data_IF_097682122668
#
_entry.id   IF_097682122668
#
_cell.length_a   1.000
_cell.length_b   1.000
_cell.length_c   1.000
_cell.angle_alpha   90.00
_cell.angle_beta   90.00
_cell.angle_gamma   90.00
#
_symmetry.space_group_name_H-M   'P 1'
#
loop_
_entity.id
_entity.type
_entity.pdbx_description
1 polymer ?
#
# COMPACT_ATOMS: atom_id res chain seq x y z
N UNK A 1 -17.81 14.22 17.72
CA UNK A 1 -17.44 14.10 16.63
C UNK A 1 -16.69 12.64 16.44
N UNK A 2 -16.99 11.71 16.49
CA UNK A 2 -16.27 10.61 16.91
C UNK A 2 -16.52 9.54 15.56
N UNK A 3 -15.55 10.04 14.18
CA UNK A 3 -15.54 9.35 13.68
C UNK A 3 -13.93 9.23 13.12
N UNK A 4 -13.24 8.00 13.05
CA UNK A 4 -11.79 7.97 12.96
C UNK A 4 -11.66 8.15 11.39
N UNK A 5 -10.46 8.72 10.83
CA UNK A 5 -10.02 8.44 9.49
C UNK A 5 -10.86 7.68 8.55
N UNK A 6 -11.81 8.36 7.55
CA UNK A 6 -12.28 7.35 6.74
C UNK A 6 -11.26 7.37 5.37
N UNK A 7 -10.26 6.60 5.65
CA UNK A 7 -9.25 6.69 4.49
C UNK A 7 -9.92 5.95 3.27
N UNK A 8 -9.88 6.23 2.10
CA UNK A 8 -10.74 5.98 0.79
C UNK A 8 -10.06 4.10 0.30
N UNK A 9 -8.87 4.37 0.72
CA UNK A 9 -8.00 3.05 0.81
C UNK A 9 -7.43 2.66 1.89
N UNK A 10 -7.29 1.27 1.71
CA UNK A 10 -6.37 0.10 2.58
C UNK A 10 -4.82 0.52 2.99
N UNK A 11 -4.31 0.24 4.09
CA UNK A 11 -2.93 0.55 3.92
C UNK A 11 -1.84 -0.87 3.51
N UNK A 12 -1.50 -0.58 2.64
CA UNK A 12 -0.51 -1.35 1.81
C UNK A 12 0.23 -1.94 2.71
N UNK A 13 0.94 -3.10 2.94
CA UNK A 13 2.31 -3.79 3.34
C UNK A 13 3.17 -2.89 2.83
N UNK A 14 4.70 -2.28 4.17
CA UNK A 14 5.71 -1.64 3.73
C UNK A 14 6.81 -2.56 3.48
N UNK A 15 6.62 -3.81 4.06
CA UNK A 15 7.64 -5.30 3.32
C UNK A 15 7.27 -4.85 1.96
N UNK A 16 9.25 -4.98 2.03
CA UNK A 16 9.56 -5.43 0.87
C UNK A 16 9.42 -4.08 -0.77
N UNK A 17 9.25 -3.10 0.42
CA UNK A 17 8.94 -1.39 -0.70
C UNK A 17 10.38 -1.17 -1.42
N UNK A 18 11.97 -1.75 -1.16
CA UNK A 18 12.65 -1.67 -1.72
C UNK A 18 12.33 -2.40 -3.08
N UNK A 19 11.87 -3.22 -3.41
CA UNK A 19 11.61 -3.80 -4.59
C UNK A 19 10.60 -3.18 -5.67
N UNK A 20 10.12 -1.77 -5.33
CA UNK A 20 9.11 -1.15 -6.22
C UNK A 20 10.59 -0.07 -6.88
N UNK A 21 9.59 -0.37 -8.69
CA UNK A 21 10.60 0.50 -9.12
C UNK A 21 9.47 1.64 -9.78
N UNK A 22 8.52 1.10 -9.87
CA UNK A 22 7.45 2.07 -10.34
C UNK A 22 6.30 3.16 -10.16
N UNK A 23 6.01 2.36 -9.26
CA UNK A 23 4.84 3.05 -8.32
C UNK A 23 4.65 2.62 -6.43
N UNK A 24 4.37 3.57 -6.04
CA UNK A 24 3.97 3.60 -4.68
C UNK A 24 2.39 4.05 -4.59
N UNK A 25 1.67 3.85 -3.57
CA UNK A 25 0.16 3.84 -3.08
C UNK A 25 -0.75 3.37 -4.26
N UNK A 26 -2.22 3.24 -3.68
CA UNK A 26 -2.82 2.18 -5.05
C UNK A 26 -2.78 2.65 -6.28
N UNK A 27 -3.26 4.09 -6.04
CA UNK A 27 -3.61 4.55 -7.61
C UNK A 27 -2.05 4.85 -8.33
N UNK A 28 -1.05 4.89 -7.32
CA UNK A 28 0.23 5.04 -8.43
C UNK A 28 0.52 6.45 -7.82
N UNK A 29 -0.15 7.20 -7.07
CA UNK A 29 0.66 9.04 -7.18
C UNK A 29 2.15 9.21 -6.88
N UNK A 30 2.78 7.84 -6.27
CA UNK A 30 3.90 8.52 -6.22
C UNK A 30 4.64 7.27 -7.36
N UNK A 31 5.14 7.80 -8.60
CA UNK A 31 5.88 6.94 -9.43
C UNK A 31 6.92 7.79 -10.20
N UNK A 32 8.19 6.39 -10.81
CA UNK A 32 8.81 6.44 -11.60
C UNK A 32 9.36 7.39 -12.44
N UNK A 33 9.48 8.24 -12.94
CA UNK A 33 9.54 8.91 -14.48
C UNK A 33 10.53 7.63 -15.66
N UNK A 34 11.02 6.98 -14.95
CA UNK A 34 12.33 5.95 -15.37
C UNK A 34 12.75 5.01 -14.65
N UNK A 35 10.86 3.74 -14.74
CA UNK A 35 11.46 2.84 -13.60
C UNK A 35 12.01 1.53 -14.45
N UNK A 36 13.30 1.94 -13.62
CA UNK A 36 14.11 0.85 -14.40
C UNK A 36 14.30 -0.41 -12.97
N UNK A 37 14.63 -1.52 -13.51
CA UNK A 37 14.38 -2.72 -12.69
C UNK A 37 16.04 -2.65 -12.22
N UNK A 38 15.71 -2.79 -10.44
CA UNK A 38 16.33 -2.55 -9.44
C UNK A 38 17.11 -0.95 -8.93
N UNK A 39 16.14 -0.04 -9.59
CA UNK A 39 16.81 1.26 -9.35
C UNK A 39 15.82 1.93 -8.14
N UNK A 40 14.74 1.52 -8.33
CA UNK A 40 14.21 1.91 -6.46
C UNK A 40 13.48 3.26 -6.98
N UNK A 41 13.04 3.20 -8.35
CA UNK A 41 12.54 4.90 -9.21
C UNK A 41 13.76 5.83 -8.73
N UNK A 42 15.11 5.92 -9.12
CA UNK A 42 15.78 6.89 -8.66
C UNK A 42 16.28 6.96 -9.90
N UNK A 43 16.06 7.14 -11.28
CA UNK A 43 16.26 7.35 -12.54
C UNK A 43 14.94 8.48 -13.03
N UNK A 44 15.47 9.44 -13.87
CA UNK A 44 14.46 10.43 -14.36
C UNK A 44 13.65 11.13 -13.38
N UNK A 45 13.62 11.26 -12.29
CA UNK A 45 13.12 11.38 -10.75
C UNK A 45 11.80 11.07 -10.60
N UNK A 46 11.00 11.58 -9.96
CA UNK A 46 9.19 11.15 -9.59
C UNK A 46 8.91 12.17 -9.46
N UNK A 47 7.24 11.73 -9.90
CA UNK A 47 6.32 12.05 -9.77
C UNK A 47 5.78 11.82 -8.61
N UNK A 48 5.07 12.56 -7.76
CA UNK A 48 4.37 12.35 -6.61
C UNK A 48 3.13 13.33 -6.25
N UNK A 49 2.42 13.67 -4.89
CA UNK A 49 1.43 15.04 -4.99
C UNK A 49 1.70 16.06 -4.88
N UNK A 50 3.45 16.74 -4.91
CA UNK A 50 3.57 18.13 -4.98
C UNK A 50 3.72 17.93 -6.42
N UNK A 51 3.82 17.42 -7.39
CA UNK A 51 4.43 17.68 -8.79
C UNK A 51 3.01 18.22 -9.34
N UNK A 52 3.68 19.23 -10.61
CA UNK A 52 3.19 19.89 -10.64
C UNK A 52 2.30 19.19 -11.85
N UNK A 53 1.44 20.27 -12.91
CA UNK A 53 1.31 20.05 -14.31
C UNK A 53 1.52 21.25 -15.06
N UNK A 54 1.61 20.82 -16.10
CA UNK A 54 2.30 21.28 -17.60
C UNK A 54 0.53 21.99 -17.77
N UNK A 55 0.55 23.02 -18.87
CA UNK A 55 -0.63 24.05 -19.04
C UNK A 55 -1.55 22.86 -19.66
N UNK A 56 -1.31 21.79 -20.09
CA UNK A 56 -2.56 20.79 -20.33
C UNK A 56 -3.60 20.25 -19.66
N UNK A 57 -3.24 20.24 -18.43
CA UNK A 57 -3.39 20.03 -17.38
C UNK A 57 -4.01 18.43 -16.36
N UNK A 58 -3.11 17.89 -17.57
CA UNK A 58 -3.03 16.17 -17.58
C UNK A 58 -1.65 15.33 -17.50
N UNK A 59 -0.24 16.19 -17.94
CA UNK A 59 1.31 16.00 -18.21
C UNK A 59 1.85 16.50 -16.70
N UNK A 60 2.38 15.42 -16.07
CA UNK A 60 2.76 15.35 -14.66
C UNK A 60 4.33 16.24 -14.66
N UNK A 61 4.96 17.15 -13.80
CA UNK A 61 6.20 17.43 -14.17
C UNK A 61 7.06 16.37 -12.65
N UNK A 62 8.18 16.01 -13.10
CA UNK A 62 8.79 15.62 -12.10
C UNK A 62 9.17 16.65 -10.71
N UNK A 63 8.89 16.18 -9.41
CA UNK A 63 9.13 16.77 -8.02
C UNK A 63 10.80 16.94 -7.74
N UNK A 64 11.09 18.35 -8.02
CA UNK A 64 12.86 18.08 -8.05
C UNK A 64 12.95 18.09 -6.47
N UNK A 65 12.22 17.85 -5.74
CA UNK A 65 11.93 17.63 -3.96
C UNK A 65 11.65 16.36 -3.60
N UNK A 66 11.24 15.06 -4.67
CA UNK A 66 10.73 14.14 -4.01
C UNK A 66 11.68 13.39 -3.63
N UNK A 67 12.90 13.37 -3.33
CA UNK A 67 13.86 12.31 -2.10
C UNK A 67 14.90 11.70 -3.27
N UNK A 68 15.02 10.90 -2.40
CA UNK A 68 16.32 9.89 -3.51
C UNK A 68 15.64 8.64 -4.14
N UNK A 69 14.44 8.07 -3.67
CA UNK A 69 13.86 7.05 -4.06
C UNK A 69 12.59 6.96 -4.00
N UNK A 70 11.59 6.05 -4.65
CA UNK A 70 10.07 5.85 -4.39
C UNK A 70 9.49 6.12 -3.07
N UNK A 71 10.54 4.90 -1.86
CA UNK A 71 10.00 5.08 -0.37
C UNK A 71 10.20 6.34 0.08
N UNK A 72 11.17 7.14 -0.44
CA UNK A 72 11.61 8.69 0.35
C UNK A 72 10.65 9.64 -0.03
N UNK A 73 10.37 9.71 -1.56
CA UNK A 73 9.27 10.52 -1.63
C UNK A 73 7.47 10.26 -1.08
N UNK A 74 7.72 8.69 -1.02
CA UNK A 74 5.87 8.57 -0.39
C UNK A 74 6.11 8.61 1.30
N UNK A 75 6.94 8.33 2.01
CA UNK A 75 6.82 9.09 3.27
C UNK A 75 6.91 10.71 3.44
N UNK A 76 6.99 11.09 2.72
CA UNK A 76 6.95 12.80 3.12
C UNK A 76 5.28 12.98 2.88
N UNK A 77 4.08 12.49 2.70
CA UNK A 77 2.95 12.49 2.85
C UNK A 77 2.21 12.60 3.46
N UNK A 78 2.04 11.14 4.39
CA UNK A 78 1.24 10.90 5.52
C UNK A 78 1.30 11.76 6.74
N UNK A 79 2.45 12.46 6.82
CA UNK A 79 2.65 13.48 8.31
C UNK A 79 1.54 14.86 7.90
N UNK A 80 1.59 14.87 5.85
CA UNK A 80 0.56 16.26 5.92
C UNK A 80 -0.95 16.12 5.81
N UNK A 81 -1.00 14.55 5.47
CA UNK A 81 -2.35 14.09 5.13
C UNK A 81 -3.44 14.66 6.00
N UNK A 82 -4.25 15.30 6.71
CA UNK A 82 -5.56 15.46 7.45
C UNK A 82 -6.19 14.34 7.86
N UNK A 83 -6.32 13.42 6.91
CA UNK A 83 -7.45 12.12 7.14
C UNK A 83 -6.17 10.93 7.74
N UNK A 84 -4.92 10.85 7.45
CA UNK A 84 -3.59 10.40 8.67
C UNK A 84 -3.11 11.02 9.74
N UNK A 85 -1.95 11.57 9.55
CA UNK A 85 -1.52 11.91 10.64
C UNK A 85 -1.10 13.17 10.75
N UNK A 86 -1.61 13.86 10.14
CA UNK A 86 -1.67 15.68 9.98
C UNK A 86 -3.02 16.06 11.39
N UNK A 87 -4.12 14.88 11.35
CA UNK A 87 -5.59 15.54 12.27
C UNK A 87 -5.90 16.15 11.64
N UNK A 88 -7.46 16.73 11.68
CA UNK A 88 -8.41 17.91 11.46
C UNK A 88 -7.89 19.34 11.94
N UNK A 89 -6.74 19.67 12.13
CA UNK A 89 -6.01 21.00 12.69
C UNK A 89 -6.23 21.68 11.59
N UNK A 90 -7.59 23.08 11.52
CA UNK A 90 -7.55 23.84 10.89
C UNK A 90 -6.02 24.87 10.78
N UNK A 91 -5.06 24.66 11.68
CA UNK A 91 -4.15 25.16 12.01
C UNK A 91 -3.15 25.00 10.52
N UNK A 92 -3.56 24.00 9.66
CA UNK A 92 -2.74 23.03 8.20
C UNK A 92 -3.53 23.45 7.11
N UNK A 93 -4.88 24.52 7.32
CA UNK A 93 -5.59 25.01 6.47
C UNK A 93 -4.69 25.41 5.16
N UNK A 94 -3.69 26.69 6.10
CA UNK A 94 -3.29 28.13 5.30
C UNK A 94 -1.85 27.61 5.14
N UNK A 95 -1.40 26.38 4.92
CA UNK A 95 0.00 26.17 4.61
C UNK A 95 0.20 25.08 3.44
N UNK A 96 0.82 25.42 2.00
CA UNK A 96 1.10 24.81 1.24
C UNK A 96 2.09 23.50 1.99
N UNK A 97 2.47 22.54 1.11
CA UNK A 97 2.94 20.82 1.71
C UNK A 97 4.88 21.67 1.92
N UNK A 98 5.44 22.61 1.45
CA UNK A 98 6.70 22.98 1.95
C UNK A 98 6.35 23.81 3.44
N UNK A 99 5.51 24.42 3.74
CA UNK A 99 5.24 25.13 5.03
C UNK A 99 4.57 24.00 6.13
N UNK A 100 4.07 23.28 5.87
CA UNK A 100 3.47 21.89 6.54
C UNK A 100 4.93 21.18 7.26
N UNK A 101 5.73 20.76 6.54
CA UNK A 101 7.21 20.09 6.27
C UNK A 101 8.16 20.90 7.14
N UNK A 102 8.11 21.87 7.02
CA UNK A 102 9.01 23.12 7.67
C UNK A 102 8.26 23.40 8.92
N UNK A 103 7.23 23.51 9.53
CA UNK A 103 6.41 22.94 11.07
C UNK A 103 7.12 21.87 11.39
N UNK A 104 6.70 20.65 10.76
CA UNK A 104 7.08 19.02 11.31
C UNK A 104 8.41 19.31 11.41
N UNK A 105 9.57 19.98 10.82
CA UNK A 105 10.83 20.09 11.08
C UNK A 105 10.83 20.95 12.81
N UNK A 106 10.47 21.82 13.10
CA UNK A 106 10.75 23.18 13.72
C UNK A 106 10.30 22.27 14.88
N UNK A 107 9.05 21.00 15.02
CA UNK A 107 8.50 20.72 15.95
C UNK A 107 9.79 19.66 15.97
N UNK A 108 10.19 18.85 15.34
CA UNK A 108 11.20 17.65 15.15
C UNK A 108 12.39 18.89 16.34
N UNK A 109 12.85 19.56 15.57
CA UNK A 109 14.29 20.33 16.48
C UNK A 109 14.04 21.08 17.64
N UNK A 110 12.60 21.55 17.78
CA UNK A 110 12.08 22.10 18.83
C UNK A 110 12.90 24.15 19.09
N UNK A 111 12.78 24.02 17.09
CA UNK A 111 12.85 25.58 17.13
C UNK A 111 12.05 26.17 15.99
N UNK A 112 11.96 27.30 15.47
CA UNK A 112 10.71 27.95 15.12
C UNK A 112 9.90 28.51 15.69
N UNK A 113 8.41 27.69 15.33
CA UNK A 113 7.21 27.81 15.95
C UNK A 113 6.85 26.75 15.61
N UNK A 114 7.78 25.75 16.81
CA UNK A 114 7.23 24.22 16.87
C UNK A 114 6.10 24.11 17.98
N UNK A 115 5.06 25.46 18.58
CA UNK A 115 4.03 25.41 18.80
C UNK A 115 2.77 25.51 17.68
N UNK A 116 2.82 25.56 16.66
CA UNK A 116 1.96 25.94 15.58
C UNK A 116 1.35 25.33 15.74
N UNK A 117 1.31 24.08 15.58
CA UNK A 117 0.31 22.87 15.14
C UNK A 117 -0.14 22.16 16.65
N UNK A 118 0.03 22.53 17.18
CA UNK A 118 -1.06 21.79 18.95
C UNK A 118 0.44 21.77 19.59
N UNK A 119 0.35 21.08 20.88
CA UNK A 119 1.42 20.44 22.19
C UNK A 119 2.41 19.87 21.00
N UNK A 120 3.74 20.28 21.38
CA UNK A 120 4.77 19.69 21.03
C UNK A 120 5.23 18.52 22.11
N UNK A 121 4.88 17.31 21.89
CA UNK A 121 5.00 16.61 23.22
C UNK A 121 6.83 16.06 22.63
N UNK A 122 7.51 16.52 22.23
CA UNK A 122 8.81 15.79 22.00
C UNK A 122 9.16 16.69 23.35
N UNK A 123 10.34 16.03 24.17
CA UNK A 123 10.96 16.33 25.42
C UNK A 123 11.74 17.10 24.60
N UNK A 124 13.51 18.17 25.31
CA UNK A 124 14.56 18.14 24.89
C UNK A 124 15.29 17.37 24.51
N UNK A 125 15.03 16.42 26.00
CA UNK A 125 16.24 14.94 25.77
C UNK A 125 15.93 14.63 24.54
N UNK A 126 14.26 14.18 24.40
CA UNK A 126 14.01 13.40 22.78
C UNK A 126 14.54 14.19 21.89
N UNK A 127 14.90 15.43 21.60
CA UNK A 127 15.17 16.20 20.65
C UNK A 127 16.54 16.06 20.42
N UNK A 128 17.56 16.05 21.61
CA UNK A 128 18.64 15.86 21.65
C UNK A 128 19.28 14.31 21.49
N UNK A 129 18.39 13.51 21.86
CA UNK A 129 18.69 12.22 21.10
C UNK A 129 18.96 12.11 19.69
N UNK A 130 17.73 12.93 19.00
CA UNK A 130 17.42 12.55 17.66
C UNK A 130 18.37 13.19 16.49
N UNK A 131 19.28 14.51 17.19
CA UNK A 131 20.25 15.11 16.54
C UNK A 131 21.36 14.75 16.56
N UNK A 132 21.56 13.55 17.68
CA UNK A 132 22.97 12.88 18.18
C UNK A 132 22.76 11.77 16.85
N UNK A 133 21.75 10.78 16.79
CA UNK A 133 21.45 9.65 16.20
C UNK A 133 21.89 10.65 14.76
N UNK A 134 21.39 11.74 14.18
CA UNK A 134 21.59 11.98 12.63
C UNK A 134 23.36 12.45 12.60
N UNK A 135 23.75 13.39 13.54
CA UNK A 135 25.22 13.60 13.70
C UNK A 135 25.98 12.66 13.70
N UNK A 136 25.62 11.63 14.37
CA UNK A 136 26.37 9.82 14.31
C UNK A 136 26.26 9.26 13.08
N UNK A 137 24.95 9.38 12.42
CA UNK A 137 25.27 9.18 10.85
C UNK A 137 25.63 10.00 10.15
N UNK A 138 26.14 10.80 10.44
CA UNK A 138 27.25 11.85 9.23
C UNK A 138 26.07 12.76 8.74
N UNK A 139 24.94 12.72 8.65
CA UNK A 139 23.81 13.54 8.09
C UNK A 139 23.29 14.71 8.95
N UNK A 140 22.86 15.71 7.87
CA UNK A 140 22.04 16.99 8.99
C UNK A 140 20.90 16.28 9.20
N UNK A 141 20.25 17.19 10.00
CA UNK A 141 18.90 16.71 10.41
C UNK A 141 18.13 17.86 9.92
N UNK A 142 17.53 17.94 8.70
CA UNK A 142 16.87 18.42 7.81
C UNK A 142 15.78 17.33 7.18
N UNK A 143 14.53 18.51 6.61
CA UNK A 143 13.40 17.71 5.85
C UNK A 143 13.80 16.39 5.02
N UNK A 144 14.13 16.88 4.41
CA UNK A 144 14.63 15.42 2.99
C UNK A 144 15.72 14.49 3.90
N UNK A 145 16.04 14.60 4.83
CA UNK A 145 17.34 13.38 5.27
C UNK A 145 16.19 12.94 6.57
N UNK A 146 15.37 13.24 7.30
CA UNK A 146 14.25 12.31 7.85
C UNK A 146 13.33 11.75 7.16
N UNK A 147 13.07 11.97 5.96
CA UNK A 147 12.19 10.96 4.74
C UNK A 147 12.79 10.29 4.34
N UNK A 148 14.38 10.14 3.54
CA UNK A 148 15.03 9.14 3.57
C UNK A 148 16.09 8.28 5.10
N UNK A 149 15.94 8.82 6.08
CA UNK A 149 16.04 7.74 6.69
C UNK A 149 14.85 6.67 6.93
N UNK A 150 13.56 7.35 6.78
CA UNK A 150 12.36 6.61 6.57
C UNK A 150 12.51 5.48 5.62
N UNK A 151 13.15 6.00 4.39
CA UNK A 151 13.23 4.95 3.20
C UNK A 151 14.25 4.24 3.63
N UNK A 152 15.16 4.48 4.23
CA UNK A 152 16.14 3.62 4.47
C UNK A 152 15.42 2.36 5.37
N UNK A 153 14.74 2.64 6.45
CA UNK A 153 14.47 1.45 7.66
C UNK A 153 13.42 0.71 6.56
N UNK A 154 12.58 1.75 6.07
CA UNK A 154 11.59 0.50 5.05
C UNK A 154 12.24 -0.26 3.70
N UNK A 155 13.32 0.08 3.41
CA UNK A 155 14.23 -0.64 2.84
C UNK A 155 15.08 -1.84 3.35
N UNK A 156 14.85 -1.96 5.01
CA UNK A 156 15.46 -3.03 5.36
C UNK A 156 14.49 -4.30 5.74
N UNK A 157 13.17 -4.18 5.01
CA UNK A 157 12.22 -4.87 5.71
C UNK A 157 12.14 -6.01 4.29
N UNK A 158 13.23 -6.58 3.75
CA UNK A 158 13.16 -7.30 3.46
C UNK A 158 12.75 -8.72 3.55
N UNK A 159 11.66 -9.43 3.33
CA UNK A 159 10.63 -10.54 3.61
C UNK A 159 10.41 -11.30 2.23
N UNK A 160 11.60 -12.10 1.87
CA UNK A 160 11.83 -12.84 0.60
C UNK A 160 11.90 -13.74 1.19
N UNK A 161 12.23 -14.59 1.68
CA UNK A 161 12.18 -15.88 2.28
C UNK A 161 11.60 -16.86 2.04
N UNK A 162 10.74 -17.47 1.43
CA UNK A 162 9.24 -18.10 1.40
C UNK A 162 9.46 -19.70 0.65
N UNK A 163 8.96 -20.48 1.08
CA UNK A 163 8.48 -21.68 0.72
C UNK A 163 8.52 -22.24 -0.79
N UNK A 164 7.76 -21.08 -1.82
CA UNK A 164 7.75 -21.57 -2.83
C UNK A 164 9.07 -20.94 -3.49
N UNK A 165 10.16 -20.13 -3.02
CA UNK A 165 11.61 -19.74 -3.57
C UNK A 165 12.32 -21.21 -2.79
N UNK A 166 11.84 -21.76 -2.13
CA UNK A 166 12.85 -22.75 -1.62
C UNK A 166 12.19 -24.18 -2.57
N UNK A 167 10.36 -24.11 -3.19
CA UNK A 167 10.43 -25.11 -4.05
C UNK A 167 11.18 -24.89 -5.53
N UNK A 168 11.72 -23.76 -5.93
CA UNK A 168 11.96 -23.60 -7.33
C UNK A 168 13.78 -23.34 -7.04
N UNK A 169 14.21 -23.84 -5.74
CA UNK A 169 15.45 -23.96 -5.72
C UNK A 169 15.60 -25.66 -5.54
N UNK A 170 14.49 -26.27 -5.35
CA UNK A 170 15.03 -27.41 -5.89
C UNK A 170 14.11 -28.75 -4.38
N UNK A 171 14.47 -27.79 -3.47
CA UNK A 171 13.22 -28.59 -2.50
C UNK A 171 11.88 -28.99 -2.52
N UNK A 172 11.94 -29.65 -3.33
CA UNK A 172 10.36 -30.35 -3.65
C UNK A 172 9.20 -30.51 -2.66
N UNK A 173 9.50 -30.44 -1.15
CA UNK A 173 9.21 -30.83 -0.04
C UNK A 173 9.21 -29.67 0.39
N UNK A 174 9.33 -28.19 -0.08
CA UNK A 174 9.13 -26.93 0.65
C UNK A 174 7.75 -26.77 0.53
N UNK A 175 6.89 -27.69 -0.18
CA UNK A 175 5.26 -26.78 -0.70
C UNK A 175 4.34 -27.96 -0.64
N UNK A 176 3.42 -28.32 -0.18
CA UNK A 176 2.36 -29.38 -0.40
C UNK A 176 2.01 -29.73 -2.04
N UNK A 177 1.19 -30.80 -2.00
CA UNK A 177 0.44 -31.47 -3.55
C UNK A 177 -0.50 -30.45 -3.88
N UNK A 178 -1.24 -29.69 -2.91
CA UNK A 178 -2.15 -28.63 -3.19
C UNK A 178 -1.69 -27.20 -3.57
N UNK A 179 -0.65 -27.03 -2.78
CA UNK A 179 0.18 -25.84 -3.57
C UNK A 179 0.86 -25.95 -4.79
N UNK A 180 1.21 -26.90 -5.18
CA UNK A 180 1.68 -27.31 -6.74
C UNK A 180 0.49 -27.13 -7.06
N UNK A 181 -0.75 -28.12 -7.43
CA UNK A 181 -2.00 -27.91 -8.34
C UNK A 181 -2.31 -26.41 -7.87
N UNK A 182 -2.01 -25.35 -7.32
CA UNK A 182 -2.51 -24.37 -6.72
C UNK A 182 -1.53 -23.00 -8.13
N UNK A 183 -0.18 -23.72 -7.98
CA UNK A 183 0.69 -22.80 -8.75
C UNK A 183 0.35 -23.19 -10.31
N UNK A 184 0.04 -24.41 -10.80
CA UNK A 184 0.03 -24.77 -11.82
C UNK A 184 -1.19 -23.62 -12.71
N UNK A 185 -2.51 -23.91 -11.91
CA UNK A 185 -3.34 -23.17 -12.03
C UNK A 185 -3.27 -21.60 -12.49
N UNK A 186 -2.24 -21.19 -10.87
CA UNK A 186 -2.13 -19.72 -11.28
C UNK A 186 -1.08 -18.97 -12.73
N UNK A 187 -0.46 -20.09 -13.13
CA UNK A 187 0.84 -20.19 -14.41
C UNK A 187 -0.32 -20.34 -15.49
N UNK A 188 -0.98 -21.53 -15.47
CA UNK A 188 -1.63 -21.89 -16.51
C UNK A 188 -2.47 -20.73 -17.50
N UNK A 189 -2.48 -20.92 -18.88
CA UNK A 189 -3.57 -19.80 -18.95
C UNK A 189 -4.87 -20.08 -19.49
N UNK A 190 -5.53 -19.52 -19.68
CA UNK A 190 -7.27 -19.67 -19.62
C UNK A 190 -7.22 -20.96 -20.73
N UNK A 191 -6.54 -20.50 -21.62
CA UNK A 191 -6.84 -22.15 -22.66
C UNK A 191 -6.35 -23.53 -22.23
N UNK A 192 -5.64 -23.64 -21.28
CA UNK A 192 -5.01 -24.14 -20.42
C UNK A 192 -5.66 -24.77 -19.09
N UNK A 193 -6.42 -24.17 -19.23
CA UNK A 193 -7.46 -24.35 -18.11
C UNK A 193 -7.21 -23.71 -16.70
N UNK A 194 -6.36 -23.06 -16.60
CA UNK A 194 -5.64 -22.18 -15.60
C UNK A 194 -6.77 -20.69 -15.28
N UNK A 195 -5.80 -20.17 -14.47
CA UNK A 195 -6.51 -18.67 -14.20
C UNK A 195 -5.57 -17.67 -14.39
N UNK A 196 -4.40 -17.41 -15.64
CA UNK A 196 -3.32 -17.14 -15.94
C UNK A 196 -3.51 -15.39 -15.08
N UNK A 197 -3.02 -16.07 -13.70
CA UNK A 197 -2.77 -14.87 -12.68
C UNK A 197 -1.71 -14.58 -12.99
N UNK A 198 -0.21 -14.79 -13.55
CA UNK A 198 1.32 -14.73 -13.64
C UNK A 198 1.02 -13.87 -14.72
N UNK A 199 0.15 -13.30 -15.32
CA UNK A 199 -0.06 -12.47 -16.72
C UNK A 199 0.42 -10.97 -16.01
N UNK A 200 -0.43 -10.70 -14.81
CA UNK A 200 0.04 -9.64 -13.92
C UNK A 200 0.76 -9.66 -12.80
N UNK A 201 0.88 -10.60 -12.76
CA UNK A 201 1.38 -11.40 -11.11
C UNK A 201 2.70 -12.17 -11.38
N UNK A 202 3.89 -11.64 -12.36
CA UNK A 202 4.63 -11.87 -13.19
C UNK A 202 5.82 -11.87 -11.97
N UNK A 203 7.19 -12.65 -12.17
CA UNK A 203 8.57 -12.56 -11.54
C UNK A 203 8.62 -13.17 -10.33
N UNK A 204 9.56 -12.63 -9.74
CA UNK A 204 10.13 -13.57 -8.27
C UNK A 204 9.05 -12.44 -7.65
N UNK A 205 8.50 -11.31 -7.87
CA UNK A 205 8.35 -10.49 -7.36
C UNK A 205 6.58 -10.66 -7.18
N UNK A 206 6.07 -11.08 -7.76
CA UNK A 206 4.67 -11.40 -8.34
C UNK A 206 3.88 -10.48 -8.66
N UNK A 207 4.05 -9.52 -9.62
CA UNK A 207 3.91 -8.07 -9.84
C UNK A 207 4.57 -7.72 -11.06
N UNK A 208 3.93 -7.16 -12.06
CA UNK A 208 4.12 -6.57 -13.09
C UNK A 208 4.28 -4.79 -13.01
N UNK A 209 4.16 -4.35 -12.26
CA UNK A 209 4.08 -2.71 -11.38
C UNK A 209 2.91 -1.71 -12.33
N UNK A 210 2.28 -2.64 -12.60
CA UNK A 210 1.57 -1.73 -13.09
C UNK A 210 0.34 -1.47 -12.90
N UNK A 211 -0.88 -0.48 -13.45
CA UNK A 211 -2.56 -0.38 -12.82
C UNK A 211 -3.44 -0.58 -13.91
N UNK A 212 -4.62 -1.94 -13.70
CA UNK A 212 -5.19 -2.09 -14.03
C UNK A 212 -6.64 -2.17 -13.10
N UNK A 213 -7.53 -2.49 -14.38
CA UNK A 213 -8.55 -2.41 -13.76
C UNK A 213 -9.22 -3.89 -13.06
N UNK A 214 -9.34 -4.18 -11.99
CA UNK A 214 -10.34 -5.33 -11.77
C UNK A 214 -11.61 -5.38 -10.66
N UNK A 215 -12.32 -4.56 -11.06
CA UNK A 215 -13.22 -3.85 -9.81
C UNK A 215 -13.46 -4.66 -8.86
N UNK A 216 -12.49 -4.10 -7.72
CA UNK A 216 -12.76 -4.64 -6.73
C UNK A 216 -14.28 -3.25 -6.28
N UNK A 217 -14.68 -3.45 -5.69
CA UNK A 217 -15.35 -2.69 -5.43
C UNK A 217 -15.03 -1.55 -4.49
N UNK A 218 -15.49 -0.67 -4.13
CA UNK A 218 -15.10 0.85 -3.22
C UNK A 218 -16.03 1.04 -2.14
N UNK A 219 -15.62 0.76 -0.98
CA UNK A 219 -16.21 1.23 0.04
C UNK A 219 -15.30 2.35 0.99
N UNK A 220 -16.54 2.75 1.79
CA UNK A 220 -16.54 3.69 2.57
C UNK A 220 -16.48 5.48 1.87
N UNK A 221 -15.36 6.33 2.24
CA UNK A 221 -15.47 7.41 1.79
C UNK A 221 -14.51 7.30 0.35
N UNK A 222 -14.78 7.15 -1.04
CA UNK A 222 -13.71 7.53 -1.89
C UNK A 222 -13.37 8.89 -1.99
N UNK A 223 -12.48 9.28 -2.98
CA UNK A 223 -12.01 10.44 -3.29
C UNK A 223 -12.98 11.42 -3.49
N UNK A 224 -13.60 11.07 -4.33
CA UNK A 224 -14.68 12.05 -4.90
C UNK A 224 -15.83 12.34 -4.19
N UNK A 225 -16.20 13.28 -4.65
CA UNK A 225 -17.88 14.30 -4.00
C UNK A 225 -18.75 13.28 -3.63
N UNK A 226 -19.30 11.79 -4.56
CA UNK A 226 -19.94 11.19 -4.71
C UNK A 226 -19.81 10.15 -3.95
N UNK A 227 -19.03 9.78 -3.54
CA UNK A 227 -18.27 8.92 -2.64
C UNK A 227 -17.42 7.67 -3.06
N UNK A 228 -17.65 7.73 -4.40
CA UNK A 228 -16.34 6.63 -5.27
C UNK A 228 -15.17 6.82 -5.15
N UNK A 229 -14.11 6.00 -5.61
CA UNK A 229 -12.91 6.40 -6.10
C UNK A 229 -12.93 6.20 -7.35
N UNK A 230 -11.92 7.31 -8.35
CA UNK A 230 -11.44 6.79 -9.51
C UNK A 230 -10.44 6.41 -9.81
N UNK A 231 -9.37 6.12 -8.97
CA UNK A 231 -8.16 5.37 -8.72
C UNK A 231 -7.45 6.60 -9.34
N UNK A 232 -6.57 6.27 -10.16
CA UNK A 232 -5.59 6.49 -11.03
C UNK A 232 -5.98 7.60 -11.53
N UNK A 233 -7.09 8.20 -12.67
CA UNK A 233 -7.46 9.12 -13.00
C UNK A 233 -7.94 10.25 -12.11
N UNK A 234 -7.72 10.13 -10.72
CA UNK A 234 -7.76 11.50 -9.18
C UNK A 234 -6.17 11.96 -9.80
N UNK A 235 -5.80 11.28 -10.22
CA UNK A 235 -4.02 11.92 -10.68
C UNK A 235 -4.08 12.14 -11.99
N UNK A 236 -4.15 11.54 -12.80
CA UNK A 236 -4.06 11.89 -13.97
C UNK A 236 -4.91 12.82 -15.24
N UNK A 237 -6.34 12.81 -13.81
CA UNK A 237 -7.76 13.52 -14.69
C UNK A 237 -7.45 12.82 -16.00
N UNK A 238 -7.26 11.74 -16.71
CA UNK A 238 -7.73 11.33 -18.00
C UNK A 238 -8.83 9.97 -17.57
N UNK A 239 -9.55 10.11 -18.59
CA UNK A 239 -10.68 9.09 -18.05
C UNK A 239 -11.01 7.58 -19.05
N UNK A 240 -9.23 7.43 -19.44
CA UNK A 240 -9.12 5.78 -19.90
C UNK A 240 -8.31 5.53 -18.63
N UNK A 241 -8.15 6.06 -17.57
CA UNK A 241 -7.56 5.87 -15.95
C UNK A 241 -8.05 5.18 -14.87
N UNK A 242 -9.98 5.86 -15.60
CA UNK A 242 -10.71 5.52 -14.49
C UNK A 242 -10.37 3.91 -13.98
N UNK A 243 -10.57 4.11 -12.27
CA UNK A 243 -10.46 2.70 -11.76
C UNK A 243 -9.31 1.63 -12.20
N UNK A 244 -7.88 2.16 -12.41
CA UNK A 244 -6.84 1.50 -12.40
C UNK A 244 -6.20 1.45 -10.92
N UNK A 245 -5.88 0.72 -10.39
CA UNK A 245 -5.05 0.48 -9.38
C UNK A 245 -3.54 -0.34 -10.00
N UNK A 246 -2.71 -0.79 -8.80
CA UNK A 246 -1.72 -1.09 -8.78
C UNK A 246 -1.45 -2.43 -8.38
N UNK A 247 -1.14 -3.10 -9.56
CA UNK A 247 -0.98 -4.92 -8.99
C UNK A 247 0.36 -4.98 -7.76
N UNK A 248 0.08 -4.67 -6.58
CA UNK A 248 0.27 -5.06 -5.64
C UNK A 248 1.28 -6.73 -5.36
N UNK A 249 2.41 -6.51 -4.87
CA UNK A 249 3.24 -7.93 -5.25
C UNK A 249 2.45 -8.59 -3.93
N UNK A 250 2.49 -10.47 -4.25
CA UNK A 250 1.97 -11.65 -3.75
C UNK A 250 2.80 -11.69 -2.39
N UNK A 251 4.08 -11.34 -2.19
CA UNK A 251 4.70 -11.83 -1.42
C UNK A 251 4.27 -11.21 -0.12
N UNK A 252 3.74 -12.71 0.48
CA UNK A 252 3.25 -12.06 1.89
C UNK A 252 2.21 -11.99 1.93
N UNK A 253 1.17 -12.00 0.68
CA UNK A 253 -0.19 -11.99 0.73
C UNK A 253 -1.15 -12.32 1.94
N UNK A 254 -1.03 -13.91 2.41
CA UNK A 254 -1.91 -14.36 3.57
C UNK A 254 -1.48 -13.34 4.97
N UNK A 255 -0.80 -12.29 4.87
CA UNK A 255 -0.68 -11.80 6.11
C UNK A 255 -0.56 -10.38 6.21
N UNK A 256 -1.63 -9.86 5.12
CA UNK A 256 -1.65 -8.29 4.48
C UNK A 256 -3.35 -8.19 4.37
N UNK A 257 -4.08 -9.12 4.95
CA UNK A 257 -5.65 -9.16 4.76
C UNK A 257 -5.70 -7.70 5.76
N UNK A 258 -6.63 -7.04 5.60
CA UNK A 258 -7.92 -7.57 4.49
C UNK A 258 -7.09 -6.87 2.89
N UNK A 259 -7.99 -7.54 2.07
CA UNK A 259 -7.54 -7.37 0.55
C UNK A 259 -8.47 -6.74 0.01
N UNK A 260 -8.05 -6.03 -1.27
CA UNK A 260 -8.42 -5.20 -2.24
C UNK A 260 -7.96 -3.79 -1.55
N UNK A 261 -7.97 -2.76 -3.00
CA UNK A 261 -7.37 -1.32 -2.49
C UNK A 261 -8.05 -0.73 -1.54
N UNK A 262 -9.03 -1.03 -1.32
CA UNK A 262 -10.52 -0.49 0.00
C UNK A 262 -10.56 -1.60 1.14
N UNK A 263 -10.16 -2.85 0.69
CA UNK A 263 -9.93 -3.65 1.87
C UNK A 263 -11.70 -4.43 2.14
N UNK A 264 -12.09 -4.21 1.00
CA UNK A 264 -13.25 -5.02 0.48
C UNK A 264 -13.46 -6.47 1.16
N UNK A 265 -12.39 -7.30 0.99
CA UNK A 265 -12.41 -8.65 0.89
C UNK A 265 -11.75 -9.11 2.30
N UNK A 266 -12.32 -9.89 3.45
CA UNK A 266 -12.27 -10.26 4.84
C UNK A 266 -11.45 -11.19 4.56
N UNK A 267 -11.53 -12.13 3.70
CA UNK A 267 -10.67 -13.73 3.31
C UNK A 267 -9.76 -13.39 1.85
N UNK A 268 -8.43 -14.21 1.99
CA UNK A 268 -8.06 -14.52 0.80
C UNK A 268 -8.79 -15.22 -0.08
N UNK A 269 -9.39 -16.37 -0.06
CA UNK A 269 -10.53 -16.62 -0.60
C UNK A 269 -11.12 -15.89 -1.56
N UNK A 270 -11.89 -15.04 -0.85
CA UNK A 270 -13.17 -14.23 -1.16
C UNK A 270 -12.12 -13.78 -2.09
N UNK A 271 -11.22 -12.74 -1.83
CA UNK A 271 -10.51 -12.25 -2.60
C UNK A 271 -9.94 -12.96 -4.34
N UNK A 272 -9.53 -14.10 -4.01
CA UNK A 272 -9.36 -14.91 -5.23
C UNK A 272 -10.65 -15.53 -6.22
N UNK A 273 -11.20 -15.70 -5.25
CA UNK A 273 -13.04 -15.76 -6.00
C UNK A 273 -12.97 -14.42 -6.83
N UNK A 274 -13.39 -13.16 -6.54
CA UNK A 274 -13.40 -11.98 -6.99
C UNK A 274 -12.50 -11.61 -8.13
N UNK A 275 -11.21 -11.97 -7.93
CA UNK A 275 -9.98 -12.16 -9.50
C UNK A 275 -10.49 -12.74 -10.32
N UNK A 276 -10.98 -14.09 -10.02
CA UNK A 276 -11.48 -15.54 -10.82
C UNK A 276 -12.47 -14.94 -11.65
N UNK A 277 -13.51 -14.30 -10.81
CA UNK A 277 -14.77 -13.72 -11.65
C UNK A 277 -15.14 -12.61 -11.24
N UNK A 278 -14.70 -11.46 -11.50
CA UNK A 278 -15.13 -10.11 -10.90
C UNK A 278 -17.26 -9.61 -10.77
N UNK A 279 -17.25 -10.64 -11.71
CA UNK A 279 -19.03 -10.24 -11.75
C UNK A 279 -19.85 -10.99 -10.55
N UNK A 280 -18.93 -12.04 -9.90
CA UNK A 280 -19.72 -12.84 -9.05
C UNK A 280 -19.87 -11.80 -7.51
N UNK A 281 -21.16 -11.99 -6.88
CA UNK A 281 -21.45 -11.48 -5.90
C UNK A 281 -20.24 -11.80 -4.81
N UNK A 282 -20.29 -10.64 -3.93
CA UNK A 282 -19.00 -10.88 -3.02
C UNK A 282 -19.77 -10.96 -1.53
N UNK A 283 -19.11 -11.16 -0.83
CA UNK A 283 -19.79 -11.36 0.97
C UNK A 283 -19.41 -10.12 1.73
N UNK A 284 -21.05 -9.37 1.68
CA UNK A 284 -21.23 -8.34 2.44
C UNK A 284 -21.10 -8.03 4.01
N UNK A 285 -21.49 -9.43 4.12
CA UNK A 285 -21.70 -9.56 5.78
C UNK A 285 -20.31 -9.26 6.37
N UNK A 286 -19.75 -9.66 6.52
CA UNK A 286 -18.02 -9.10 6.98
C UNK A 286 -17.56 -8.08 7.11
N UNK A 287 -18.38 -7.40 5.94
CA UNK A 287 -18.02 -5.64 6.07
C UNK A 287 -18.50 -4.89 7.14
N UNK A 288 -17.88 -5.12 8.37
CA UNK A 288 -18.33 -4.79 9.60
C UNK A 288 -17.18 -3.59 9.89
N UNK A 289 -17.44 -2.19 9.63
CA UNK A 289 -16.56 -0.90 10.75
C UNK A 289 -17.23 -0.19 11.15
N UNK A 290 -16.80 0.59 12.16
CA UNK A 290 -17.76 1.61 12.99
C UNK A 290 -17.99 2.54 12.16
N UNK A 291 -18.95 3.44 12.28
CA UNK A 291 -18.94 4.20 11.09
C UNK A 291 -18.38 4.15 9.31
N UNK A 292 -18.84 2.93 9.25
CA UNK A 292 -18.56 3.26 7.71
C UNK A 292 -19.69 3.74 6.53
N UNK A 293 -19.15 4.93 5.95
CA UNK A 293 -19.71 5.82 4.98
C UNK A 293 -20.11 5.05 3.86
N UNK A 294 -20.97 5.48 3.05
CA UNK A 294 -21.63 4.83 1.48
C UNK A 294 -21.93 3.54 1.39
N UNK A 295 -21.90 2.83 2.58
CA UNK A 295 -22.54 1.01 2.56
C UNK A 295 -23.34 0.67 1.42
N UNK A 296 -24.41 1.86 1.48
CA UNK A 296 -25.67 1.68 0.33
C UNK A 296 -24.87 1.72 -1.17
N UNK A 297 -24.28 2.39 -1.66
CA UNK A 297 -23.62 2.64 -2.69
C UNK A 297 -22.38 2.15 -3.18
N UNK A 298 -21.98 0.34 -2.26
CA UNK A 298 -20.86 -0.44 -2.74
C UNK A 298 -21.36 -0.74 -4.28
N UNK A 299 -22.60 -1.57 -4.26
CA UNK A 299 -23.42 -1.94 -5.40
C UNK A 299 -23.20 -0.95 -6.48
N UNK A 300 -23.48 0.21 -6.43
CA UNK A 300 -23.18 0.97 -7.59
C UNK A 300 -21.96 1.10 -8.27
N UNK A 301 -21.19 1.52 -7.47
CA UNK A 301 -19.77 1.47 -7.19
C UNK A 301 -18.67 0.00 -8.06
N UNK A 302 -19.10 -0.73 -7.80
CA UNK A 302 -18.56 -2.23 -7.89
C UNK A 302 -19.29 -2.18 -9.36
N UNK A 303 -20.60 -1.75 -9.72
CA UNK A 303 -21.48 -2.08 -10.88
C UNK A 303 -20.41 -0.99 -12.16
N UNK A 304 -20.28 0.25 -11.32
CA UNK A 304 -19.54 1.25 -12.36
C UNK A 304 -17.87 0.56 -13.06
N UNK A 305 -16.98 0.16 -11.74
CA UNK A 305 -15.90 -0.14 -11.68
C UNK A 305 -15.71 -1.71 -12.67
N UNK A 306 -17.18 -2.36 -12.70
CA UNK A 306 -17.09 -3.62 -13.34
C UNK A 306 -17.17 -3.14 -15.08
N UNK A 307 -18.22 -2.18 -15.38
CA UNK A 307 -18.56 -1.63 -16.45
C UNK A 307 -17.20 -1.51 -17.64
N UNK A 308 -16.21 -0.68 -16.48
CA UNK A 308 -14.82 -0.27 -16.87
C UNK A 308 -14.46 -1.31 -17.24
N UNK A 309 -13.91 -2.11 -16.66
CA UNK A 309 -13.63 -3.95 -16.88
C UNK A 309 -13.71 -3.99 -18.36
N UNK A 310 -15.51 -4.59 -18.56
CA UNK A 310 -15.88 -5.41 -19.74
C UNK A 310 -15.53 -4.20 -20.63
N UNK A 311 -15.46 -2.93 -20.51
CA UNK A 311 -14.89 -1.96 -22.11
C UNK A 311 -13.74 -2.40 -22.18
N UNK A 312 -12.85 -1.98 -21.42
CA UNK A 312 -11.49 -2.48 -21.46
C UNK A 312 -10.92 -3.98 -22.30
N UNK A 313 -12.03 -5.23 -21.47
CA UNK A 313 -11.87 -6.61 -22.31
C UNK A 313 -12.10 -6.33 -23.75
N UNK A 314 -13.09 -5.36 -23.71
CA UNK A 314 -13.94 -5.86 -25.26
C UNK A 314 -13.31 -4.60 -26.46
N UNK A 315 -12.54 -3.79 -25.86
CA UNK A 315 -10.92 -3.26 -26.49
C UNK A 315 -9.83 -3.27 -26.72
N UNK A 316 -9.69 -5.08 -25.90
CA UNK A 316 -8.23 -5.29 -25.74
C UNK A 316 -7.26 -4.81 -24.79
N UNK A 317 -7.93 -3.66 -23.91
CA UNK A 317 -6.97 -3.25 -23.03
C UNK A 317 -6.71 -4.03 -21.67
N UNK A 318 -7.68 -4.70 -21.57
CA UNK A 318 -7.86 -5.26 -20.08
C UNK A 318 -7.54 -7.39 -21.30
N UNK A 319 -6.60 -8.32 -20.51
CA UNK A 319 -6.52 -9.47 -21.01
C UNK A 319 -7.12 -10.10 -19.98
N UNK A 320 -7.72 -9.94 -18.69
CA UNK A 320 -8.69 -10.69 -17.70
C UNK A 320 -9.55 -11.05 -18.61
N UNK A 321 -9.95 -12.15 -18.49
CA UNK A 321 -11.03 -13.34 -18.20
C UNK A 321 -11.79 -14.14 -17.44
N UNK A 322 -13.02 -14.36 -17.41
CA UNK A 322 -13.28 -15.31 -16.01
C UNK A 322 -12.77 -16.83 -16.10
N UNK A 323 -12.29 -17.42 -15.40
CA UNK A 323 -11.98 -18.86 -15.24
C UNK A 323 -12.98 -19.63 -14.61
N UNK A 324 -13.23 -20.43 -15.29
CA UNK A 324 -14.31 -21.31 -15.12
C UNK A 324 -13.55 -22.39 -13.58
N UNK A 325 -13.61 -21.94 -12.45
CA UNK A 325 -12.81 -22.85 -11.38
C UNK A 325 -13.61 -23.71 -10.58
N UNK A 326 -13.58 -24.56 -9.88
CA UNK A 326 -14.22 -25.06 -8.92
C UNK A 326 -13.61 -24.48 -7.63
N UNK A 327 -14.48 -24.79 -6.58
CA UNK A 327 -13.96 -24.27 -4.72
C UNK A 327 -12.41 -24.80 -4.84
N UNK A 328 -12.72 -26.30 -5.06
CA UNK A 328 -11.23 -26.90 -4.56
C UNK A 328 -9.95 -26.43 -5.46
N UNK A 329 -10.34 -25.83 -6.74
CA UNK A 329 -9.16 -25.58 -7.42
C UNK A 329 -9.10 -23.82 -6.88
N UNK A 330 -10.13 -22.89 -6.48
CA UNK A 330 -9.73 -21.57 -5.58
C UNK A 330 -8.95 -22.08 -4.44
N UNK A 331 -9.13 -22.82 -3.33
CA UNK A 331 -8.78 -23.43 -2.42
C UNK A 331 -7.16 -23.81 -2.82
N UNK A 332 -6.61 -24.52 -3.96
CA UNK A 332 -5.63 -24.69 -3.74
C UNK A 332 -4.63 -23.49 -4.50
N UNK A 333 -5.17 -22.35 -5.53
CA UNK A 333 -4.55 -21.27 -5.63
C UNK A 333 -4.32 -20.09 -4.23
N UNK A 334 -5.13 -20.72 -3.45
CA UNK A 334 -5.37 -19.81 -1.56
C UNK A 334 -3.75 -20.69 -1.26
N UNK A 335 -3.73 -21.70 -1.20
CA UNK A 335 -2.82 -22.87 -1.11
C UNK A 335 -1.26 -22.60 -1.56
N UNK A 336 -1.40 -21.87 -2.75
CA UNK A 336 -0.21 -21.68 -3.29
C UNK A 336 0.11 -20.63 -2.75
N UNK A 337 -0.43 -19.13 -2.78
CA UNK A 337 -0.54 -17.81 -2.31
C UNK A 337 -0.18 -17.87 -0.64
N UNK A 338 -0.44 -19.23 0.24
CA UNK A 338 0.26 -19.22 1.46
C UNK A 338 1.61 -19.11 1.26
N UNK A 339 2.30 -20.02 0.60
CA UNK A 339 3.65 -20.40 -0.17
C UNK A 339 4.22 -18.93 0.32
N UNK A 340 3.81 -18.29 -0.31
CA UNK A 340 4.49 -16.47 -0.66
C UNK A 340 4.82 -16.13 0.61
N UNK A 341 5.27 -16.27 1.59
CA UNK A 341 5.19 -15.79 2.99
C UNK A 341 6.09 -16.40 3.60
N UNK A 342 6.83 -15.19 3.98
CA UNK A 342 8.39 -15.37 4.68
C UNK A 342 7.91 -15.72 6.09
N UNK A 343 8.52 -17.43 6.28
CA UNK A 343 8.52 -17.48 7.70
C UNK A 343 9.06 -16.80 8.86
N UNK A 344 9.58 -15.87 8.80
CA UNK A 344 9.90 -14.86 9.55
C UNK A 344 9.10 -13.63 9.92
N UNK A 345 8.10 -13.64 9.48
CA UNK A 345 7.16 -12.87 9.54
C UNK A 345 6.31 -13.08 10.73
N UNK A 346 6.17 -14.66 11.56
CA UNK A 346 5.67 -15.40 12.02
C UNK A 346 6.12 -15.47 13.28
N UNK A 347 7.80 -14.98 13.22
CA UNK A 347 8.93 -15.03 14.18
C UNK A 347 8.92 -13.65 15.30
N UNK A 348 7.98 -13.55 16.35
CA UNK A 348 8.05 -12.41 17.06
C UNK A 348 9.44 -11.65 17.97
N UNK A 349 10.63 -13.08 18.05
CA UNK A 349 11.79 -13.06 18.18
C UNK A 349 12.43 -11.99 17.03
N UNK A 350 12.50 -12.35 16.14
CA UNK A 350 12.87 -11.94 14.64
C UNK A 350 12.55 -10.16 14.22
N UNK A 351 10.80 -10.62 14.71
CA UNK A 351 10.08 -9.09 13.90
C UNK A 351 10.54 -8.18 15.00
N UNK A 352 10.80 -8.28 17.05
CA UNK A 352 11.16 -7.85 17.43
C UNK A 352 12.10 -6.83 16.81
N UNK A 353 13.17 -6.72 16.28
CA UNK A 353 14.12 -5.84 16.01
C UNK A 353 13.97 -4.89 15.52
N UNK A 354 12.42 -4.80 14.95
CA UNK A 354 11.65 -4.14 14.04
C UNK A 354 10.53 -2.82 14.72
N UNK A 355 10.30 -3.50 15.98
CA UNK A 355 9.80 -2.50 17.02
C UNK A 355 10.40 -1.84 18.38
N UNK A 356 10.60 -0.62 17.75
CA UNK A 356 11.15 0.18 18.96
C UNK A 356 10.99 -0.05 20.66
N UNK A 357 11.80 -1.24 21.02
CA UNK A 357 11.84 -1.26 22.29
C UNK A 357 11.57 -0.64 23.19
N UNK A 358 10.92 -0.65 24.54
CA UNK A 358 10.82 0.19 25.38
C UNK A 358 11.65 1.09 26.34
N UNK A 359 12.69 1.64 25.89
CA UNK A 359 13.37 2.56 26.61
C UNK A 359 13.04 3.79 26.32
N UNK A 360 13.82 4.83 27.16
CA UNK A 360 13.73 6.17 27.32
C UNK A 360 13.24 6.88 25.48
N UNK A 361 14.46 6.33 24.72
CA UNK A 361 14.73 6.62 23.46
C UNK A 361 13.18 6.17 22.42
N UNK A 362 12.49 5.16 23.00
CA UNK A 362 11.64 4.07 21.91
C UNK A 362 10.30 4.81 22.81
N UNK A 363 9.83 5.40 24.05
CA UNK A 363 8.80 5.62 24.58
C UNK A 363 8.32 7.19 23.76
N UNK A 364 9.05 7.57 22.50
CA UNK A 364 9.11 8.25 21.48
C UNK A 364 7.37 8.11 20.97
N UNK A 365 6.72 6.90 20.79
CA UNK A 365 6.03 6.64 20.44
C UNK A 365 4.66 6.38 21.00
N UNK A 366 4.61 6.34 22.48
CA UNK A 366 3.90 5.93 23.46
C UNK A 366 2.84 7.42 23.65
N UNK A 367 2.95 8.15 22.67
CA UNK A 367 1.97 9.73 22.79
C UNK A 367 1.02 9.40 21.44
N UNK A 368 0.07 8.94 22.09
CA UNK A 368 -1.17 8.36 21.37
C UNK A 368 -1.50 7.11 20.45
N UNK A 369 -1.36 6.02 20.72
CA UNK A 369 -2.03 5.14 19.95
C UNK A 369 -2.92 4.82 21.51
N UNK A 370 -4.18 5.07 21.38
CA UNK A 370 -5.41 4.32 21.87
C UNK A 370 -5.95 3.32 20.84
N UNK A 371 -5.15 3.05 19.76
CA UNK A 371 -5.69 1.94 19.10
C UNK A 371 -6.23 1.17 20.24
N UNK A 372 -7.80 0.68 19.88
CA UNK A 372 -8.54 -0.34 20.77
C UNK A 372 -7.73 -1.61 20.25
N UNK A 373 -6.30 -2.25 20.53
CA UNK A 373 -5.96 -3.85 20.70
C UNK A 373 -7.17 -4.01 21.31
N UNK A 374 -7.94 -4.99 19.80
CA UNK A 374 -9.22 -6.26 20.41
C UNK A 374 -8.30 -6.54 21.92
N UNK A 375 -9.03 -6.77 23.09
CA UNK A 375 -8.53 -7.28 24.47
C UNK A 375 -8.10 -8.89 23.57
N UNK A 376 -6.93 -9.23 24.19
CA UNK A 376 -6.24 -10.88 24.29
C UNK A 376 -6.89 -11.38 23.96
N UNK A 377 -6.82 -12.31 22.36
CA UNK A 377 -6.59 -13.57 22.35
C UNK A 377 -6.28 -14.15 23.61
N UNK A 378 -6.37 -14.60 24.41
CA UNK A 378 -6.36 -15.32 25.31
C UNK A 378 -6.24 -17.08 24.77
N UNK A 379 -5.17 -17.41 23.69
CA UNK A 379 -5.67 -18.60 24.20
C UNK A 379 -5.33 -19.63 25.05
N UNK A 380 -6.10 -21.06 25.23
CA UNK A 380 -6.09 -22.45 25.83
C UNK A 380 -4.58 -22.71 25.38
#
# INVERSE_FOLDING_TARGET
>A
MGGGPSQSVNSPSHYNAALQDRFMAWHGIIESATPWAGYNGTVGGIYDPDSAYAADGTTRIVDPFAGANIPAAQSRFPVQNPIEMANFDPRWDNLDSFGKRKLLLERFTGTGNSGAIGTNYLTAEQRTAWQQAFNKAGVELNDANIYNMISYYEQTLLFIENPWKQYVQGNKSAISEQAKQGAILFYSSYEEGGANCVQCHSGDFFTDNDLHVMAVPQMGNGTQPDGDSYGREDITHLRSDRYKWRTMTLLNIAKTGPWGHDGAFTTLKGMVQHMVDPSTPYDKSNIKQTNMQNVDKIDEFHAKALAQLEANRASGVSPHRVAALSDEQIDQIVAFLETLTDPRLNNYAYMSQFIPKDTPESRLLDLQIDAVLPPEATHP
#
